data_IF_942669396207
#
_entry.id   IF_942669396207
#
_cell.length_a   1.000
_cell.length_b   1.000
_cell.length_c   1.000
_cell.angle_alpha   90.00
_cell.angle_beta   90.00
_cell.angle_gamma   90.00
#
_symmetry.space_group_name_H-M   'P 1'
#
loop_
_entity.id
_entity.type
_entity.pdbx_description
1 polymer ?
#
# COMPACT_ATOMS: atom_id res chain seq x y z
N UNK A 1 -1.69 3.50 -0.01
CA UNK A 1 -2.02 3.00 1.29
C UNK A 1 -3.27 3.01 2.20
N UNK A 2 -4.24 4.29 2.11
CA UNK A 2 -5.48 4.12 2.22
C UNK A 2 -6.37 3.00 2.00
N UNK A 3 -6.66 2.62 0.92
CA UNK A 3 -6.95 1.84 0.43
C UNK A 3 -6.94 0.16 1.17
N UNK A 4 -5.46 -0.21 1.44
CA UNK A 4 -5.24 -1.27 2.42
C UNK A 4 -5.68 -0.94 3.43
N UNK A 5 -5.36 0.28 4.16
CA UNK A 5 -6.00 0.28 5.60
C UNK A 5 -6.85 0.06 5.65
N UNK A 6 -7.89 0.84 5.23
CA UNK A 6 -9.32 0.35 4.79
C UNK A 6 -9.73 -1.33 4.45
N UNK A 7 -9.14 -1.80 4.34
CA UNK A 7 -8.99 -3.28 4.10
C UNK A 7 -8.79 -3.99 5.15
N UNK A 8 -7.83 -3.70 5.87
CA UNK A 8 -7.19 -4.40 7.04
C UNK A 8 -8.39 -3.85 8.56
N UNK A 9 -8.50 -2.81 8.22
CA UNK A 9 -9.28 -2.75 9.16
C UNK A 9 -10.87 -2.86 9.24
N UNK A 10 -11.51 -3.73 8.26
CA UNK A 10 -12.90 -4.40 7.83
C UNK A 10 -11.99 -5.74 7.76
N UNK A 11 -11.85 -6.37 8.11
CA UNK A 11 -11.46 -7.63 9.18
C UNK A 11 -11.05 -7.63 10.79
N UNK A 12 -11.92 -6.30 10.84
CA UNK A 12 -11.67 -5.99 12.77
C UNK A 12 -10.42 -6.33 13.65
N UNK A 13 -9.99 -5.48 12.77
CA UNK A 13 -8.47 -5.37 13.94
C UNK A 13 -8.43 -4.33 14.80
N UNK A 14 -7.84 -4.47 16.22
CA UNK A 14 -7.84 -3.36 16.97
C UNK A 14 -7.21 -2.08 17.22
N UNK A 15 -6.05 -2.14 16.25
CA UNK A 15 -5.77 -0.77 15.92
C UNK A 15 -6.65 -0.12 15.22
N UNK A 16 -6.06 1.36 15.52
CA UNK A 16 -6.54 2.53 14.75
C UNK A 16 -5.71 2.71 13.53
N UNK A 17 -6.31 3.81 13.04
CA UNK A 17 -6.23 3.86 11.74
C UNK A 17 -4.63 4.33 11.34
N UNK A 18 -4.08 5.10 12.07
CA UNK A 18 -2.38 5.42 11.98
C UNK A 18 -1.39 4.80 12.55
N UNK A 19 -2.10 3.53 13.27
CA UNK A 19 -1.35 2.25 13.48
C UNK A 19 -1.32 1.31 12.74
N UNK A 20 -2.52 1.27 12.20
CA UNK A 20 -2.90 0.29 10.74
C UNK A 20 -1.43 0.60 9.34
N UNK A 21 -1.90 2.07 9.18
CA UNK A 21 -0.84 2.79 8.12
C UNK A 21 0.58 2.97 8.67
N UNK A 22 1.33 3.10 10.09
CA UNK A 22 2.41 2.79 10.42
C UNK A 22 3.03 1.38 10.33
N UNK A 23 1.76 0.54 10.32
CA UNK A 23 2.13 -0.92 10.13
C UNK A 23 2.65 -1.14 9.25
N UNK A 24 1.66 -0.87 7.90
CA UNK A 24 1.83 -1.41 6.43
C UNK A 24 3.16 -0.96 6.25
N UNK A 25 3.60 0.90 6.13
CA UNK A 25 4.93 1.33 5.88
C UNK A 25 5.95 0.67 6.91
N UNK A 26 5.54 0.04 7.93
CA UNK A 26 6.60 -0.65 7.90
C UNK A 26 6.89 -2.11 7.70
N UNK A 27 6.27 -2.55 7.39
CA UNK A 27 6.20 -4.01 6.60
C UNK A 27 6.09 -4.53 5.23
N UNK A 28 5.77 -3.15 4.26
CA UNK A 28 5.81 -3.23 3.20
C UNK A 28 6.92 -2.49 2.42
N UNK A 29 7.86 -3.32 1.97
CA UNK A 29 9.07 -2.35 1.53
C UNK A 29 8.82 -1.77 0.14
N UNK A 30 7.89 -2.52 -0.90
CA UNK A 30 7.66 -2.02 -2.25
C UNK A 30 6.13 -2.55 -2.52
N UNK A 31 5.32 -0.83 -3.14
CA UNK A 31 4.23 -1.66 -3.86
C UNK A 31 4.56 -1.06 -5.06
N UNK A 32 4.28 -2.23 -6.27
CA UNK A 32 4.26 -1.88 -7.47
C UNK A 32 2.91 -2.11 -8.15
N UNK A 33 2.54 -0.73 -9.05
CA UNK A 33 1.46 -0.51 -9.80
C UNK A 33 1.31 -0.92 -10.77
N UNK A 34 0.70 -2.19 -11.04
CA UNK A 34 0.48 -3.07 -12.72
C UNK A 34 -0.14 -2.24 -12.95
N UNK A 35 -0.47 -1.96 -14.99
CA UNK A 35 -1.38 -1.60 -15.18
C UNK A 35 -0.68 -1.82 -17.07
N UNK A 36 -1.89 -0.80 -18.04
CA UNK A 36 -1.64 -1.36 -19.18
C UNK A 36 -1.21 0.58 -19.47
N UNK A 37 -0.27 0.20 -20.56
CA UNK A 37 -0.40 1.99 -21.60
C UNK A 37 -0.84 1.46 -23.26
N UNK A 38 -2.12 1.77 -23.20
CA UNK A 38 -2.65 1.13 -24.45
C UNK A 38 -2.64 -0.42 -24.91
N UNK A 39 -1.92 -0.94 -25.15
CA UNK A 39 -2.22 -2.08 -25.64
C UNK A 39 -1.04 -3.43 -24.56
N UNK A 40 -0.07 -2.47 -24.27
CA UNK A 40 1.06 -3.42 -22.99
C UNK A 40 0.72 -3.13 -21.83
N UNK A 41 1.15 -4.17 -21.27
CA UNK A 41 1.23 -4.42 -19.89
C UNK A 41 2.59 -4.13 -18.96
N UNK A 42 2.23 -3.27 -18.03
CA UNK A 42 3.45 -2.79 -17.55
C UNK A 42 3.58 -2.71 -16.08
N UNK A 43 4.53 -2.19 -15.25
CA UNK A 43 4.88 -1.28 -14.11
C UNK A 43 4.03 0.45 -14.06
N UNK A 44 3.44 0.57 -13.63
CA UNK A 44 2.77 2.35 -13.84
C UNK A 44 3.62 2.79 -12.81
N UNK A 45 3.97 2.44 -11.71
CA UNK A 45 4.04 3.00 -10.74
C UNK A 45 4.91 2.24 -9.13
N UNK A 46 5.81 2.90 -9.05
CA UNK A 46 6.70 1.49 -7.91
C UNK A 46 6.87 2.89 -6.69
N UNK A 47 6.06 1.96 -5.57
CA UNK A 47 6.36 3.06 -4.21
C UNK A 47 6.78 2.39 -3.45
N UNK A 48 7.81 3.14 -2.48
CA UNK A 48 9.10 2.64 -1.32
C UNK A 48 8.43 3.52 0.09
N UNK A 49 7.31 2.26 1.07
CA UNK A 49 7.01 2.66 1.97
C UNK A 49 8.01 3.38 3.19
N UNK A 50 9.44 2.83 2.62
CA UNK A 50 10.22 2.81 4.20
C UNK A 50 11.72 3.58 3.40
N UNK A 51 11.27 4.33 2.45
CA UNK A 51 11.74 5.49 2.00
C UNK A 51 11.24 7.08 1.77
N UNK A 52 10.11 7.20 2.24
CA UNK A 52 9.94 8.34 2.56
C UNK A 52 9.68 8.78 3.47
N UNK A 53 10.31 9.85 4.22
CA UNK A 53 10.58 10.13 5.64
C UNK A 53 9.08 10.71 6.18
#
# INVERSE_FOLDING_TARGET
MDRLALLVMAQGTKLSFGEVIRYLQTSIDVILQMGRIGDQRGIMEMYFPGLDD
#
